data_IF_831062170064
#
_entry.id   IF_831062170064
#
_cell.length_a   1.000
_cell.length_b   1.000
_cell.length_c   1.000
_cell.angle_alpha   90.00
_cell.angle_beta   90.00
_cell.angle_gamma   90.00
#
_symmetry.space_group_name_H-M   'P 1'
#
loop_
_entity.id
_entity.type
_entity.pdbx_description
1 polymer ?
#
# COMPACT_ATOMS: atom_id res chain seq x y z
N UNK A 1 -27.25 6.99 13.53
CA UNK A 1 -26.15 6.35 13.15
C UNK A 1 -25.84 6.59 11.32
N UNK A 2 -26.02 5.60 10.93
CA UNK A 2 -26.05 5.11 9.53
C UNK A 2 -26.09 6.15 8.95
N UNK A 3 -26.42 7.20 8.72
CA UNK A 3 -26.60 8.20 8.02
C UNK A 3 -25.15 9.28 7.96
N UNK A 4 -24.98 9.33 9.43
CA UNK A 4 -23.59 9.97 9.75
C UNK A 4 -22.63 9.34 9.42
N UNK A 5 -22.50 8.36 9.28
CA UNK A 5 -21.31 7.45 8.94
C UNK A 5 -20.96 7.61 7.37
N UNK A 6 -22.16 7.52 6.86
CA UNK A 6 -22.01 7.96 5.11
C UNK A 6 -21.80 9.32 4.50
N UNK A 7 -22.37 10.32 5.67
CA UNK A 7 -21.80 11.79 5.54
C UNK A 7 -20.54 12.04 5.54
N UNK A 8 -20.17 11.33 6.72
CA UNK A 8 -18.00 11.02 7.11
C UNK A 8 -17.59 10.67 5.87
N UNK A 9 -18.28 9.12 5.02
CA UNK A 9 -17.24 9.13 4.10
C UNK A 9 -17.67 9.78 2.70
N UNK A 10 -18.44 10.97 2.52
CA UNK A 10 -18.96 11.64 1.59
C UNK A 10 -17.41 13.01 1.66
N UNK A 11 -17.52 13.14 2.98
CA UNK A 11 -17.12 14.30 3.27
C UNK A 11 -15.47 14.30 3.62
N UNK A 12 -15.24 12.90 3.63
CA UNK A 12 -13.76 12.74 3.19
C UNK A 12 -13.39 11.93 1.96
N UNK A 13 -14.33 11.70 1.18
CA UNK A 13 -14.03 11.61 -0.38
C UNK A 13 -13.91 12.93 -0.74
N UNK A 14 -14.51 14.19 -0.60
CA UNK A 14 -14.74 15.57 -0.65
C UNK A 14 -13.67 16.44 -0.46
N UNK A 15 -13.18 16.12 0.70
CA UNK A 15 -11.83 16.65 1.43
C UNK A 15 -10.54 16.42 0.82
N UNK A 16 -10.37 15.02 -0.27
CA UNK A 16 -8.94 14.55 -0.79
C UNK A 16 -9.21 15.69 -1.71
N UNK A 17 -7.79 16.68 -1.74
CA UNK A 17 -7.95 17.43 -3.37
C UNK A 17 -7.32 16.16 -4.07
N UNK A 18 -8.60 16.09 -5.17
CA UNK A 18 -7.44 15.60 -6.33
C UNK A 18 -5.99 15.70 -6.42
N UNK A 19 -5.31 14.55 -6.20
CA UNK A 19 -4.30 14.52 -6.99
C UNK A 19 -3.94 14.38 -7.41
N UNK A 20 -3.61 15.07 -8.90
CA UNK A 20 -3.47 15.14 -10.20
C UNK A 20 -2.35 13.96 -9.61
N UNK A 21 -2.47 12.86 -10.12
CA UNK A 21 -1.23 11.81 -10.36
C UNK A 21 -0.18 12.50 -11.65
N UNK A 22 0.93 13.03 -11.03
CA UNK A 22 1.97 12.97 -11.72
C UNK A 22 2.19 11.46 -12.54
N UNK A 23 1.54 11.29 -13.75
CA UNK A 23 2.10 10.28 -14.90
C UNK A 23 3.43 9.91 -14.59
N UNK A 24 3.87 8.58 -14.51
CA UNK A 24 5.28 7.97 -14.61
C UNK A 24 5.71 8.11 -16.01
N UNK A 25 7.43 8.68 -16.44
CA UNK A 25 7.86 8.39 -17.10
C UNK A 25 8.34 7.24 -17.37
N UNK A 26 8.17 6.64 -18.27
CA UNK A 26 8.79 4.93 -18.69
C UNK A 26 9.14 4.82 -19.78
N UNK A 27 10.59 4.01 -20.18
CA UNK A 27 10.77 3.61 -21.52
C UNK A 27 10.49 2.38 -21.82
N UNK A 28 10.01 2.15 -23.25
CA UNK A 28 9.37 0.66 -23.20
C UNK A 28 9.93 0.29 -24.22
N UNK A 29 11.05 0.34 -24.88
CA UNK A 29 11.93 0.28 -25.75
C UNK A 29 13.15 0.90 -25.73
N UNK A 30 14.18 -0.03 -25.67
CA UNK A 30 15.44 0.23 -25.83
C UNK A 30 16.21 -0.80 -26.71
N UNK A 31 16.46 -0.67 -27.97
CA UNK A 31 17.02 -1.29 -28.99
C UNK A 31 18.40 -0.69 -29.73
N UNK A 32 19.76 -1.66 -30.23
CA UNK A 32 20.99 -1.20 -30.69
C UNK A 32 19.73 -1.10 -32.44
N UNK A 33 20.13 -0.20 -33.25
CA UNK A 33 19.56 -0.02 -34.42
C UNK A 33 21.02 -0.15 -35.57
N UNK A 34 21.58 -1.01 -36.08
CA UNK A 34 22.49 -1.45 -36.45
C UNK A 34 22.61 -0.56 -38.33
N UNK A 35 21.14 -0.25 -38.36
CA UNK A 35 20.91 0.23 -39.62
C UNK A 35 20.99 2.19 -40.17
N UNK A 36 21.22 2.46 -38.83
CA UNK A 36 21.42 3.45 -38.65
C UNK A 36 22.95 4.57 -38.52
N UNK A 37 23.25 4.50 -39.67
CA UNK A 37 24.66 5.26 -39.39
C UNK A 37 24.82 6.65 -39.14
N UNK A 38 24.19 7.84 -38.22
CA UNK A 38 24.20 8.90 -37.66
C UNK A 38 25.42 9.08 -36.95
N UNK A 39 25.92 7.60 -36.01
CA UNK A 39 27.10 8.26 -35.04
C UNK A 39 28.61 7.82 -35.95
N UNK A 40 28.60 7.08 -36.81
CA UNK A 40 29.62 7.08 -37.86
C UNK A 40 29.53 8.21 -38.98
N UNK A 41 28.53 9.07 -39.31
CA UNK A 41 28.92 10.25 -40.19
C UNK A 41 28.78 11.68 -39.42
N UNK A 42 28.19 11.43 -38.45
CA UNK A 42 28.73 12.66 -37.15
C UNK A 42 29.45 12.48 -36.08
N UNK A 43 30.57 11.68 -35.66
CA UNK A 43 31.07 11.04 -34.75
C UNK A 43 31.40 12.23 -33.64
N UNK A 44 30.58 12.26 -32.49
CA UNK A 44 31.56 13.12 -31.43
C UNK A 44 32.36 12.08 -30.71
N UNK A 45 33.21 13.20 -29.82
CA UNK A 45 34.37 12.19 -29.15
C UNK A 45 34.39 13.07 -27.79
N UNK A 46 34.52 12.26 -26.51
CA UNK A 46 34.72 12.41 -26.16
C UNK A 46 36.25 12.59 -25.15
N UNK A 47 36.21 13.25 -23.95
CA UNK A 47 37.93 14.26 -23.58
C UNK A 47 38.97 13.30 -23.84
N UNK A 48 38.75 11.84 -23.91
CA UNK A 48 39.59 10.84 -24.28
C UNK A 48 40.20 10.50 -25.26
N UNK A 49 39.34 11.17 -26.48
CA UNK A 49 39.38 10.85 -27.85
C UNK A 49 38.92 9.44 -28.40
N UNK A 50 37.97 9.15 -27.63
CA UNK A 50 36.78 7.52 -27.73
C UNK A 50 35.76 8.43 -28.64
N UNK A 51 35.43 7.90 -29.64
CA UNK A 51 34.00 8.45 -30.34
C UNK A 51 32.46 7.79 -29.52
N UNK A 52 31.69 8.44 -29.58
CA UNK A 52 30.50 8.36 -28.84
C UNK A 52 29.34 7.66 -29.21
N UNK A 53 28.58 7.00 -29.05
CA UNK A 53 27.42 6.30 -29.87
C UNK A 53 26.08 7.62 -29.71
N UNK A 54 25.40 7.25 -31.01
CA UNK A 54 23.90 7.92 -30.63
C UNK A 54 22.80 7.53 -30.19
N UNK A 55 22.06 8.12 -29.02
CA UNK A 55 20.67 7.20 -28.79
C UNK A 55 19.69 8.81 -29.25
N UNK A 56 18.55 8.01 -30.07
CA UNK A 56 17.52 8.48 -30.24
C UNK A 56 16.29 8.14 -29.40
N UNK A 57 16.14 9.41 -29.14
CA UNK A 57 14.74 9.01 -27.94
C UNK A 57 13.22 9.51 -29.05
N UNK A 58 12.58 8.39 -28.75
CA UNK A 58 11.11 8.92 -29.46
C UNK A 58 10.33 9.12 -28.17
N UNK A 59 9.70 10.56 -28.26
CA UNK A 59 8.20 10.97 -27.46
C UNK A 59 7.49 11.56 -27.56
N UNK A 60 6.16 11.49 -27.02
CA UNK A 60 5.14 12.40 -27.78
C UNK A 60 5.11 13.84 -26.68
N UNK A 61 4.89 14.58 -27.28
CA UNK A 61 5.15 16.04 -26.37
C UNK A 61 6.85 16.83 -26.47
N UNK A 62 7.07 17.68 -25.85
CA UNK A 62 8.05 18.55 -25.50
C UNK A 62 8.85 18.86 -24.40
N UNK A 63 9.91 18.83 -24.15
CA UNK A 63 9.98 19.06 -22.26
C UNK A 63 10.79 18.35 -21.63
N UNK A 64 11.13 17.18 -22.49
CA UNK A 64 12.17 16.05 -21.89
C UNK A 64 13.58 16.27 -21.67
N UNK A 65 13.52 16.00 -20.81
CA UNK A 65 15.60 16.29 -20.30
C UNK A 65 16.06 15.20 -20.10
N UNK A 66 16.84 14.50 -20.71
CA UNK A 66 17.40 13.31 -20.48
C UNK A 66 18.82 13.62 -19.99
N UNK A 67 19.50 13.01 -18.96
CA UNK A 67 20.58 12.74 -18.38
C UNK A 67 21.50 11.41 -18.29
N UNK A 68 22.30 11.46 -19.71
CA UNK A 68 23.14 10.01 -19.60
C UNK A 68 23.91 10.16 -17.87
N UNK A 69 24.32 8.91 -17.35
CA UNK A 69 25.42 9.18 -16.37
C UNK A 69 27.03 9.56 -16.43
N UNK A 70 26.99 9.50 -18.20
CA UNK A 70 28.32 9.59 -18.29
C UNK A 70 28.46 11.06 -19.31
N UNK A 71 27.32 11.94 -19.03
CA UNK A 71 27.17 12.84 -19.97
C UNK A 71 27.36 13.34 -21.05
N UNK A 72 26.66 14.12 -21.79
CA UNK A 72 26.14 14.61 -23.34
C UNK A 72 27.24 14.62 -23.95
N UNK A 73 27.86 14.11 -25.22
CA UNK A 73 29.04 15.24 -26.11
C UNK A 73 28.12 16.15 -26.86
N UNK A 74 26.41 15.67 -27.31
CA UNK A 74 26.12 16.71 -28.31
C UNK A 74 24.29 16.48 -28.00
N UNK A 75 23.67 17.34 -28.23
CA UNK A 75 22.39 16.65 -28.06
C UNK A 75 21.65 18.02 -29.54
N UNK A 76 20.85 17.12 -29.76
CA UNK A 76 19.59 17.79 -30.96
C UNK A 76 18.13 17.45 -30.65
N UNK A 77 17.31 18.60 -30.75
CA UNK A 77 15.87 18.17 -30.45
C UNK A 77 15.02 18.65 -31.23
N UNK A 78 14.14 18.12 -31.22
CA UNK A 78 13.20 17.75 -33.00
C UNK A 78 12.14 17.36 -32.25
N UNK A 79 10.60 18.21 -32.94
CA UNK A 79 9.83 17.70 -32.29
C UNK A 79 9.29 15.99 -32.64
N UNK A 80 9.08 15.66 -31.13
CA UNK A 80 8.80 13.79 -31.04
C UNK A 80 10.22 13.40 -31.28
N UNK A 81 11.19 14.24 -31.12
CA UNK A 81 12.36 13.20 -30.40
C UNK A 81 13.60 13.75 -30.17
N UNK A 82 14.49 13.23 -29.44
CA UNK A 82 15.75 13.86 -28.92
C UNK A 82 16.91 13.01 -29.35
N UNK A 83 17.86 13.61 -30.05
CA UNK A 83 18.72 12.64 -30.48
C UNK A 83 20.12 13.14 -29.41
N UNK A 84 21.04 11.99 -28.66
CA UNK A 84 22.03 12.07 -27.90
C UNK A 84 22.95 11.13 -28.29
N UNK A 85 24.47 12.41 -28.22
CA UNK A 85 25.75 11.72 -28.64
C UNK A 85 26.12 11.57 -27.09
N UNK A 86 26.54 10.04 -26.76
CA UNK A 86 26.75 9.94 -25.58
C UNK A 86 28.17 8.98 -25.29
N UNK A 87 28.90 9.18 -24.54
CA UNK A 87 29.90 8.59 -24.67
C UNK A 87 30.20 6.61 -24.39
N UNK A 88 30.95 5.84 -25.17
CA UNK A 88 30.39 4.54 -25.31
C UNK A 88 30.42 4.23 -23.56
N UNK A 89 29.91 2.95 -23.06
CA UNK A 89 29.77 2.42 -21.87
C UNK A 89 28.91 3.40 -20.97
N UNK A 90 27.89 4.40 -21.72
CA UNK A 90 26.72 5.04 -20.73
C UNK A 90 26.19 3.80 -20.39
N UNK A 91 25.58 3.57 -19.01
CA UNK A 91 24.86 2.63 -18.23
C UNK A 91 23.29 2.70 -18.07
N UNK A 92 23.27 4.24 -17.32
CA UNK A 92 22.12 4.89 -16.81
C UNK A 92 21.72 5.81 -17.62
N UNK A 93 20.49 6.15 -17.21
CA UNK A 93 20.36 7.19 -17.89
C UNK A 93 18.41 7.92 -16.75
N UNK A 94 18.94 8.98 -16.55
CA UNK A 94 17.86 9.82 -15.78
C UNK A 94 16.79 10.70 -16.52
N UNK A 95 15.36 10.85 -16.91
CA UNK A 95 14.43 11.49 -17.75
C UNK A 95 13.52 12.43 -16.94
N UNK A 96 13.86 13.32 -17.04
CA UNK A 96 12.69 14.49 -16.22
C UNK A 96 11.80 15.53 -17.09
N UNK A 97 10.81 15.12 -16.61
CA UNK A 97 9.99 16.43 -16.84
C UNK A 97 9.22 17.32 -16.33
N UNK A 98 8.77 18.42 -16.29
CA UNK A 98 7.96 19.49 -15.78
C UNK A 98 6.17 18.34 -15.06
N UNK A 99 5.78 18.53 -15.63
CA UNK A 99 4.66 17.22 -15.59
C UNK A 99 4.46 16.28 -15.30
N UNK A 100 5.63 15.56 -15.07
CA UNK A 100 5.89 13.94 -14.94
C UNK A 100 6.68 13.53 -13.96
N UNK A 101 6.17 12.37 -13.33
CA UNK A 101 7.35 11.45 -12.45
C UNK A 101 8.35 11.57 -12.80
N UNK A 102 9.79 11.79 -12.63
CA UNK A 102 10.97 11.69 -12.87
C UNK A 102 11.01 10.17 -13.22
N UNK A 103 11.67 9.65 -14.47
CA UNK A 103 12.88 8.35 -14.43
C UNK A 103 13.71 8.36 -13.89
N UNK A 104 14.69 7.98 -13.00
CA UNK A 104 15.91 8.00 -11.78
C UNK A 104 16.68 6.84 -12.44
N UNK A 105 17.62 6.96 -13.26
CA UNK A 105 18.67 5.83 -13.00
C UNK A 105 18.34 4.56 -14.18
N UNK A 106 17.26 4.75 -14.66
CA UNK A 106 17.16 3.37 -15.65
C UNK A 106 18.14 2.80 -15.78
N UNK A 107 18.27 1.43 -16.20
CA UNK A 107 19.90 0.99 -16.55
C UNK A 107 19.27 0.52 -17.68
N UNK A 108 20.15 0.94 -18.65
CA UNK A 108 20.04 0.26 -19.92
C UNK A 108 20.40 -1.01 -20.51
N UNK A 109 19.34 -1.63 -20.81
CA UNK A 109 19.47 -2.84 -20.88
C UNK A 109 20.53 -3.87 -21.86
N UNK A 110 21.42 -2.59 -22.85
CA UNK A 110 22.08 -3.22 -23.70
C UNK A 110 23.49 -2.63 -23.85
N UNK A 111 24.85 -2.79 -23.92
CA UNK A 111 25.96 -2.14 -23.60
C UNK A 111 26.40 -0.90 -25.16
N UNK A 112 26.20 0.08 -24.64
CA UNK A 112 26.52 1.24 -25.13
C UNK A 112 27.65 1.18 -25.77
N UNK A 113 28.15 1.01 -27.10
CA UNK A 113 29.23 1.23 -27.63
C UNK A 113 29.79 2.09 -28.99
N UNK A 114 30.97 2.28 -29.06
CA UNK A 114 31.52 3.85 -29.61
C UNK A 114 31.07 3.02 -31.48
N UNK A 115 30.46 4.28 -31.71
CA UNK A 115 29.94 4.51 -33.03
C UNK A 115 28.91 3.92 -33.77
N UNK A 116 27.81 3.27 -32.48
CA UNK A 116 26.87 2.50 -32.67
C UNK A 116 25.73 3.47 -32.45
N UNK A 117 24.28 3.00 -33.22
CA UNK A 117 23.05 3.65 -33.15
C UNK A 117 21.87 3.13 -31.96
N UNK A 118 21.31 3.85 -31.12
CA UNK A 118 20.35 3.20 -30.16
C UNK A 118 19.20 3.84 -30.86
N UNK A 119 17.98 3.29 -30.13
CA UNK A 119 16.73 3.62 -30.31
C UNK A 119 15.55 3.56 -28.90
N UNK A 120 15.64 4.23 -28.27
CA UNK A 120 14.53 4.88 -27.21
C UNK A 120 13.44 5.34 -27.17
N UNK A 121 12.00 4.27 -26.63
CA UNK A 121 10.68 5.18 -26.99
C UNK A 121 10.41 5.33 -25.32
N UNK A 122 10.43 6.72 -24.78
CA UNK A 122 9.66 7.72 -23.58
C UNK A 122 7.92 6.89 -24.06
N UNK A 123 7.48 6.86 -22.92
CA UNK A 123 6.18 6.97 -22.50
C UNK A 123 5.46 6.97 -21.48
N UNK A 124 4.45 7.30 -21.62
CA UNK A 124 4.00 8.08 -20.11
C UNK A 124 2.81 7.45 -19.72
N UNK A 125 3.26 6.78 -18.66
CA UNK A 125 2.88 5.42 -17.88
C UNK A 125 1.36 5.85 -16.88
N UNK A 126 -0.15 5.97 -17.73
CA UNK A 126 -1.00 6.36 -16.87
C UNK A 126 -1.53 4.80 -16.01
N UNK A 127 -0.52 4.21 -15.84
CA UNK A 127 -0.98 2.68 -15.14
C UNK A 127 -0.44 2.73 -13.57
N UNK A 128 -1.62 2.57 -12.61
CA UNK A 128 -1.08 2.69 -11.36
C UNK A 128 0.17 1.60 -10.84
N UNK A 129 1.49 2.00 -10.30
CA UNK A 129 2.26 0.67 -10.06
C UNK A 129 2.33 0.70 -9.03
N UNK A 130 2.59 -0.81 -8.54
CA UNK A 130 3.23 -1.14 -6.81
C UNK A 130 5.14 -1.40 -6.95
N UNK A 131 5.61 -0.65 -7.53
CA UNK A 131 6.40 -0.71 -7.89
C UNK A 131 7.29 0.19 -6.65
N UNK A 132 7.12 0.80 -5.75
CA UNK A 132 7.43 1.17 -5.01
C UNK A 132 7.89 0.25 -3.63
N UNK A 133 9.17 0.49 -3.40
CA UNK A 133 9.74 -0.86 -2.85
C UNK A 133 9.80 -0.52 -1.23
N UNK A 134 9.58 0.74 -0.79
CA UNK A 134 10.15 1.32 0.24
C UNK A 134 8.96 2.54 0.65
N UNK A 135 8.33 2.26 1.35
CA UNK A 135 7.10 3.30 1.71
C UNK A 135 6.85 2.71 3.09
N UNK A 136 6.07 4.28 3.84
CA UNK A 136 4.98 4.80 4.62
C UNK A 136 3.66 4.81 4.73
N UNK A 137 2.63 4.27 5.02
CA UNK A 137 1.49 4.00 4.42
C UNK A 137 0.62 4.51 6.10
N UNK A 138 -0.43 5.43 5.56
CA UNK A 138 -1.99 5.27 6.47
C UNK A 138 -2.73 4.74 5.68
N UNK A 139 -3.59 3.85 6.55
CA UNK A 139 -4.78 3.09 5.76
C UNK A 139 -6.14 3.26 6.99
N UNK A 140 -7.42 3.90 6.12
CA UNK A 140 -8.31 3.79 6.81
C UNK A 140 -9.83 2.48 6.15
N UNK A 141 -10.36 1.85 6.96
CA UNK A 141 -11.19 0.73 6.98
C UNK A 141 -12.69 0.76 7.58
N UNK A 142 -12.96 -0.61 6.91
CA UNK A 142 -14.36 -0.68 7.92
C UNK A 142 -14.04 -2.42 8.27
N UNK A 143 -14.05 -2.69 9.57
CA UNK A 143 -14.19 -4.10 9.75
C UNK A 143 -15.62 -4.55 9.48
N UNK A 144 -15.94 -6.03 8.83
CA UNK A 144 -17.03 -7.01 8.95
C UNK A 144 -16.89 -7.96 9.83
N UNK A 145 -17.79 -8.51 9.46
CA UNK A 145 -18.40 -9.90 10.51
C UNK A 145 -17.87 -9.67 12.33
N UNK A 146 -17.10 -10.65 12.24
CA UNK A 146 -16.84 -10.88 13.90
C UNK A 146 -17.05 -9.39 15.10
N UNK A 147 -16.13 -8.41 14.64
CA UNK A 147 -16.02 -6.97 15.71
C UNK A 147 -15.96 -6.09 13.92
N UNK A 148 -17.32 -5.68 13.88
CA UNK A 148 -18.12 -4.37 13.15
C UNK A 148 -17.77 -3.17 13.51
N UNK A 149 -16.83 -2.47 12.50
CA UNK A 149 -16.96 -1.09 12.70
C UNK A 149 -15.62 -0.43 11.69
N UNK A 150 -15.58 1.01 12.48
CA UNK A 150 -14.25 1.52 11.65
C UNK A 150 -12.72 1.38 12.16
N UNK A 151 -11.70 0.84 10.99
CA UNK A 151 -10.56 0.99 11.40
C UNK A 151 -9.61 1.58 11.10
N UNK A 152 -8.14 1.52 11.71
CA UNK A 152 -7.65 2.82 11.22
C UNK A 152 -6.10 2.24 11.55
N UNK A 153 -5.36 2.33 10.45
CA UNK A 153 -3.92 1.46 10.35
C UNK A 153 -2.38 2.63 9.91
N UNK A 154 -1.30 2.19 10.32
CA UNK A 154 -0.33 2.34 10.46
C UNK A 154 0.77 1.62 9.61
N UNK A 155 1.37 1.71 8.92
CA UNK A 155 2.43 0.65 8.21
C UNK A 155 3.74 1.21 6.89
N UNK A 156 4.67 -0.06 6.97
CA UNK A 156 5.69 0.52 6.52
C UNK A 156 6.11 -0.67 5.72
N UNK A 157 6.33 -0.65 4.40
CA UNK A 157 6.56 -1.84 3.37
C UNK A 157 7.97 -1.56 2.85
N UNK A 158 8.78 -2.95 3.08
CA UNK A 158 10.39 -2.59 2.62
C UNK A 158 11.27 -3.90 2.00
N UNK A 159 11.21 -3.75 0.95
CA UNK A 159 11.93 -5.08 0.29
C UNK A 159 10.42 -5.71 0.00
N UNK A 160 9.32 -5.78 -0.01
CA UNK A 160 8.51 -6.42 0.40
C UNK A 160 7.71 -6.83 1.61
N UNK A 161 8.85 -6.37 2.56
CA UNK A 161 8.39 -6.86 4.18
C UNK A 161 7.14 -5.77 4.33
N UNK A 162 6.19 -6.17 5.00
CA UNK A 162 4.65 -5.22 5.35
C UNK A 162 4.80 -5.47 7.17
N UNK A 163 5.40 -4.70 7.51
CA UNK A 163 4.80 -4.00 9.25
C UNK A 163 3.54 -3.47 9.14
N UNK A 164 2.71 -3.51 10.09
CA UNK A 164 1.63 -2.56 10.33
C UNK A 164 1.06 -2.53 11.55
N UNK A 165 0.92 -1.71 11.62
CA UNK A 165 0.15 -1.33 13.58
C UNK A 165 -1.47 -0.66 13.38
N UNK A 166 -2.71 -1.59 13.29
CA UNK A 166 -3.89 -1.44 13.06
C UNK A 166 -4.72 -1.34 14.60
N UNK A 167 -6.19 -0.91 14.69
CA UNK A 167 -6.72 -0.56 15.31
C UNK A 167 -8.10 -0.58 14.65
N UNK A 168 -9.18 -0.98 15.33
CA UNK A 168 -10.62 -1.37 15.37
C UNK A 168 -11.50 -1.06 16.42
N UNK A 169 -12.20 -0.07 15.89
CA UNK A 169 -13.09 0.01 16.93
C UNK A 169 -15.02 -0.71 16.83
N UNK A 170 -15.50 -1.81 17.65
CA UNK A 170 -16.51 -2.47 17.72
C UNK A 170 -17.42 -1.25 17.75
N UNK A 171 -18.10 -1.56 16.83
CA UNK A 171 -19.78 -0.75 16.65
C UNK A 171 -20.83 -2.09 16.96
N UNK A 172 -20.42 -3.05 16.71
CA UNK A 172 -21.60 -3.97 17.17
C UNK A 172 -21.44 -4.47 18.60
N UNK A 173 -22.46 -4.76 19.18
CA UNK A 173 -22.56 -5.00 20.65
C UNK A 173 -23.07 -6.62 20.86
N UNK A 174 -22.75 -6.92 21.92
CA UNK A 174 -23.23 -8.38 22.17
C UNK A 174 -24.67 -8.13 22.38
N UNK A 175 -25.16 -9.75 22.86
CA UNK A 175 -26.98 -9.33 23.93
C UNK A 175 -25.99 -8.63 24.84
N UNK A 176 -27.50 -8.46 25.59
CA UNK A 176 -27.86 -8.11 27.06
C UNK A 176 -27.30 -9.26 28.02
N UNK A 177 -26.02 -9.47 28.93
CA UNK A 177 -25.63 -10.90 29.14
C UNK A 177 -25.31 -10.06 30.85
N UNK A 178 -26.62 -11.30 31.54
CA UNK A 178 -26.69 -11.17 33.29
C UNK A 178 -26.06 -12.39 33.40
N UNK A 179 -25.17 -11.93 35.12
CA UNK A 179 -24.29 -12.75 35.92
C UNK A 179 -25.57 -12.78 36.91
N UNK A 180 -25.32 -13.78 37.81
CA UNK A 180 -26.03 -14.23 38.20
C UNK A 180 -25.28 -14.33 40.07
N UNK A 181 -25.99 -14.00 41.22
CA UNK A 181 -24.82 -14.43 42.49
C UNK A 181 -25.66 -16.07 42.92
N UNK A 182 -25.00 -16.59 43.93
CA UNK A 182 -24.88 -17.73 44.60
C UNK A 182 -26.91 -17.96 44.54
N UNK A 183 -27.43 -17.18 45.03
CA UNK A 183 -28.95 -17.13 45.61
C UNK A 183 -29.68 -17.25 44.05
N UNK A 184 -29.17 -17.00 43.09
CA UNK A 184 -30.09 -16.81 41.61
C UNK A 184 -30.43 -15.83 41.52
N UNK A 185 -30.25 -14.35 42.00
CA UNK A 185 -30.49 -13.20 41.84
C UNK A 185 -29.43 -12.43 41.04
N UNK A 186 -30.31 -11.81 39.98
CA UNK A 186 -29.05 -11.05 38.89
C UNK A 186 -28.36 -9.98 39.74
N UNK A 187 -26.95 -10.10 39.51
CA UNK A 187 -26.09 -9.63 39.89
C UNK A 187 -25.30 -8.40 39.45
N UNK A 188 -25.31 -8.93 38.25
CA UNK A 188 -24.89 -7.80 37.31
C UNK A 188 -25.13 -7.56 35.56
N UNK A 189 -25.56 -6.67 35.02
CA UNK A 189 -26.00 -6.90 33.88
C UNK A 189 -24.90 -5.98 32.58
N UNK A 190 -24.21 -6.45 31.50
CA UNK A 190 -23.89 -6.01 30.62
C UNK A 190 -24.19 -6.27 29.44
N UNK A 191 -23.67 -5.21 28.18
CA UNK A 191 -23.88 -5.42 26.95
C UNK A 191 -22.48 -5.02 26.84
N UNK A 192 -21.53 -5.87 25.40
CA UNK A 192 -20.18 -5.56 25.68
C UNK A 192 -20.28 -4.59 24.33
N UNK A 193 -18.90 -3.70 24.24
CA UNK A 193 -18.18 -3.43 22.75
C UNK A 193 -17.05 -3.86 22.86
N UNK A 194 -16.11 -4.29 21.26
CA UNK A 194 -14.72 -4.51 21.22
C UNK A 194 -13.87 -2.85 20.75
N UNK A 195 -12.58 -2.94 21.44
CA UNK A 195 -11.42 -2.21 20.84
C UNK A 195 -10.47 -3.52 20.68
N UNK A 196 -10.18 -3.55 19.35
CA UNK A 196 -8.30 -3.83 19.02
C UNK A 196 -7.46 -2.75 18.23
N UNK A 197 -6.79 -3.95 19.21
CA UNK A 197 -5.33 -2.95 18.62
C UNK A 197 -4.13 -3.90 18.06
N UNK A 198 -3.96 -4.20 17.00
CA UNK A 198 -3.10 -5.78 15.74
C UNK A 198 -1.68 -4.85 15.35
N UNK A 199 -0.95 -5.93 15.63
CA UNK A 199 0.04 -5.71 15.24
C UNK A 199 0.36 -6.97 14.18
N UNK A 200 0.88 -6.89 12.85
CA UNK A 200 1.08 -7.79 11.31
C UNK A 200 2.26 -7.37 11.02
N UNK A 201 2.96 -8.47 10.23
CA UNK A 201 4.11 -8.81 9.69
C UNK A 201 3.52 -9.33 8.52
N UNK A 202 4.01 -8.80 7.08
CA UNK A 202 3.46 -9.93 5.91
C UNK A 202 4.37 -9.52 4.47
N UNK A 203 4.44 -10.45 3.50
CA UNK A 203 5.27 -10.49 2.49
C UNK A 203 4.62 -10.13 1.45
N UNK A 204 4.91 -8.91 0.81
CA UNK A 204 4.24 -8.63 -0.40
C UNK A 204 4.64 -9.34 -1.48
N UNK A 205 3.72 -9.82 -2.07
CA UNK A 205 3.80 -10.80 -3.48
C UNK A 205 3.38 -9.83 -4.71
N UNK A 206 3.70 -9.10 -5.52
CA UNK A 206 3.13 -8.49 -6.54
C UNK A 206 2.94 -9.58 -7.63
N UNK A 207 1.67 -9.06 -8.34
CA UNK A 207 0.85 -10.44 -9.29
C UNK A 207 1.23 -9.88 -10.78
N UNK A 208 0.67 -8.26 -10.75
CA UNK A 208 0.87 -7.60 -11.52
C UNK A 208 1.18 -6.54 -10.74
N UNK A 209 1.65 -4.85 -12.18
CA UNK A 209 1.56 -3.74 -11.86
C UNK A 209 0.93 -3.28 -10.67
N UNK A 210 -0.70 -3.48 -10.88
CA UNK A 210 -1.75 -2.98 -10.33
C UNK A 210 -1.99 -3.66 -8.53
N UNK A 211 -1.62 -4.89 -9.50
CA UNK A 211 -2.38 -5.49 -8.01
C UNK A 211 -0.93 -7.11 -7.50
N UNK A 212 -1.47 -6.60 -5.79
CA UNK A 212 -0.54 -7.57 -5.01
C UNK A 212 -1.47 -8.97 -3.91
N UNK A 213 -0.57 -9.65 -3.53
CA UNK A 213 -1.46 -10.62 -2.62
C UNK A 213 -0.32 -10.43 -1.45
N UNK A 214 -1.06 -10.17 0.02
CA UNK A 214 0.17 -9.96 0.99
C UNK A 214 -0.32 -10.89 1.98
N UNK A 215 0.30 -12.33 2.21
CA UNK A 215 -0.07 -13.47 3.16
C UNK A 215 0.64 -12.58 4.88
N UNK A 216 0.06 -12.58 5.59
CA UNK A 216 0.31 -11.95 6.85
C UNK A 216 -0.22 -12.82 8.19
N UNK A 217 0.93 -12.10 9.32
CA UNK A 217 0.43 -13.07 10.17
C UNK A 217 0.71 -12.16 11.23
N UNK A 218 0.17 -12.26 12.95
CA UNK A 218 0.44 -11.20 13.98
C UNK A 218 -0.17 -11.62 15.30
N UNK A 219 -0.34 -10.52 16.15
CA UNK A 219 -1.18 -10.69 17.28
C UNK A 219 -2.07 -9.31 17.48
N UNK A 220 -3.42 -10.26 18.27
CA UNK A 220 -4.05 -9.21 18.43
C UNK A 220 -4.66 -8.99 19.82
N UNK A 221 -4.17 -7.48 20.45
CA UNK A 221 -5.20 -7.36 21.78
C UNK A 221 -6.71 -6.95 21.73
N UNK A 222 -7.64 -7.65 22.11
CA UNK A 222 -9.18 -7.19 21.84
C UNK A 222 -9.16 -6.81 24.06
N UNK A 223 -9.82 -5.83 23.93
CA UNK A 223 -10.67 -4.73 25.19
C UNK A 223 -12.11 -4.75 24.84
N UNK A 224 -12.48 -5.67 25.75
CA UNK A 224 -13.88 -5.66 26.15
C UNK A 224 -14.59 -4.80 26.98
N UNK A 225 -15.19 -3.98 26.73
CA UNK A 225 -15.61 -2.78 27.82
C UNK A 225 -17.43 -2.81 27.30
N UNK A 226 -17.66 -3.52 28.99
CA UNK A 226 -19.18 -3.35 29.14
C UNK A 226 -19.94 -2.38 29.90
N UNK A 227 -21.04 -1.86 28.73
CA UNK A 227 -22.03 -0.90 29.70
C UNK A 227 -22.98 -1.97 30.54
N UNK A 228 -23.40 -0.98 31.24
CA UNK A 228 -24.46 -1.46 31.91
C UNK A 228 -25.99 -1.89 31.48
N UNK A 229 -26.57 -2.48 32.14
CA UNK A 229 -27.62 -2.85 31.74
C UNK A 229 -29.05 -2.60 32.78
N UNK A 230 -28.12 -3.44 33.85
CA UNK A 230 -28.92 -3.51 35.24
C UNK A 230 -28.27 -2.34 36.23
N UNK A 231 -29.14 -1.64 36.71
CA UNK A 231 -28.70 -0.27 37.81
C UNK A 231 -27.91 -1.18 38.83
N UNK A 232 -27.06 -0.94 39.66
CA UNK A 232 -26.04 -1.72 40.68
C UNK A 232 -25.69 -2.19 39.89
N UNK A 233 -25.23 -3.02 39.10
CA UNK A 233 -24.36 -4.00 38.53
C UNK A 233 -22.93 -3.81 39.25
N UNK A 234 -22.57 -5.23 39.58
CA UNK A 234 -21.31 -5.32 40.12
C UNK A 234 -19.64 -4.62 39.12
N UNK A 235 -18.98 -4.01 39.47
CA UNK A 235 -18.14 -3.77 38.68
C UNK A 235 -17.08 -4.93 37.85
N UNK A 236 -17.26 -5.75 38.81
CA UNK A 236 -16.06 -7.06 38.50
C UNK A 236 -16.25 -7.33 37.19
N UNK A 237 -17.34 -7.42 36.45
CA UNK A 237 -17.50 -7.88 34.81
C UNK A 237 -17.46 -6.68 33.93
N UNK A 238 -17.16 -5.65 34.17
CA UNK A 238 -17.25 -4.58 33.36
C UNK A 238 -16.54 -4.65 31.81
N UNK A 239 -15.11 -4.97 32.59
CA UNK A 239 -13.98 -5.21 31.69
C UNK A 239 -13.80 -6.28 31.59
N UNK A 240 -13.64 -7.02 30.05
CA UNK A 240 -12.83 -8.36 29.73
C UNK A 240 -12.00 -8.11 28.82
N UNK A 241 -10.74 -9.13 28.47
CA UNK A 241 -9.49 -8.89 27.93
C UNK A 241 -8.96 -10.00 26.92
N UNK A 242 -8.82 -9.80 25.81
CA UNK A 242 -8.00 -11.13 25.39
C UNK A 242 -7.04 -11.01 24.40
N UNK A 243 -5.83 -11.94 24.20
CA UNK A 243 -4.84 -11.68 23.27
C UNK A 243 -5.20 -12.92 22.18
N UNK A 244 -4.98 -12.87 20.75
CA UNK A 244 -5.39 -13.46 19.62
C UNK A 244 -4.14 -14.13 18.59
N UNK A 245 -3.83 -14.61 18.60
CA UNK A 245 -3.05 -14.62 17.25
C UNK A 245 -3.94 -14.49 16.08
N UNK A 246 -3.61 -14.01 14.77
CA UNK A 246 -4.04 -13.47 13.65
C UNK A 246 -3.12 -14.26 12.38
N UNK A 247 -3.84 -14.82 11.23
CA UNK A 247 -3.54 -14.58 10.21
C UNK A 247 -4.50 -14.10 8.82
N UNK A 248 -4.03 -13.49 8.00
CA UNK A 248 -4.44 -12.81 7.21
C UNK A 248 -4.07 -12.72 5.72
N UNK A 249 -4.80 -12.66 5.21
CA UNK A 249 -4.78 -12.39 3.24
C UNK A 249 -4.94 -10.94 3.04
N UNK A 250 -4.01 -10.36 2.90
CA UNK A 250 -4.37 -8.95 1.90
C UNK A 250 -4.62 -9.16 0.34
N UNK A 251 -5.35 -8.78 0.10
CA UNK A 251 -5.34 -8.39 -1.92
C UNK A 251 -5.51 -6.78 -1.52
N UNK A 252 -4.84 -6.22 -2.93
CA UNK A 252 -3.98 -4.78 -2.58
C UNK A 252 -4.25 -4.98 -4.37
N UNK A 253 -5.35 -3.71 -4.76
CA UNK A 253 -5.41 -2.97 -5.80
C UNK A 253 -4.96 -1.71 -5.80
N UNK A 254 -3.83 -0.93 -6.93
CA UNK A 254 -3.02 0.09 -6.86
C UNK A 254 -4.29 0.68 -7.46
N UNK A 255 -5.16 2.12 -7.17
CA UNK A 255 -6.05 2.75 -7.85
C UNK A 255 -4.87 4.01 -8.30
N UNK A 256 -3.80 4.51 -8.09
CA UNK A 256 -2.85 5.09 -8.19
C UNK A 256 -1.35 4.91 -7.69
N UNK A 257 -0.51 5.50 -7.76
CA UNK A 257 1.12 5.16 -7.25
C UNK A 257 1.31 5.49 -5.39
N UNK A 258 0.06 6.22 -5.04
CA UNK A 258 -0.19 6.80 -3.87
C UNK A 258 -1.71 6.27 -2.85
N UNK A 259 -2.68 5.78 -4.39
CA UNK A 259 -3.58 5.73 -3.50
C UNK A 259 -4.03 3.43 -3.57
N UNK A 260 -3.90 3.08 -2.86
CA UNK A 260 -4.46 2.00 -2.98
C UNK A 260 -6.03 1.19 -1.93
N UNK A 261 -6.64 0.45 -2.93
CA UNK A 261 -7.88 -0.25 -2.30
C UNK A 261 -7.46 -1.75 -1.81
N UNK A 262 -7.36 -1.89 -0.18
CA UNK A 262 -7.07 -3.23 0.19
C UNK A 262 -8.48 -3.52 0.67
N UNK A 263 -8.58 -5.50 0.51
CA UNK A 263 -9.07 -6.10 1.11
C UNK A 263 -8.97 -7.38 1.74
N UNK A 264 -8.85 -7.77 3.03
CA UNK A 264 -7.66 -8.63 3.95
C UNK A 264 -8.86 -9.35 4.74
N UNK A 265 -9.10 -10.43 4.38
CA UNK A 265 -10.23 -11.59 5.02
C UNK A 265 -8.78 -11.92 6.26
N UNK A 266 -9.25 -12.17 7.49
CA UNK A 266 -8.98 -12.27 8.67
C UNK A 266 -9.20 -13.28 9.28
N UNK A 267 -8.51 -14.43 9.81
CA UNK A 267 -8.81 -14.82 10.97
C UNK A 267 -7.93 -15.32 12.06
N UNK A 268 -8.37 -14.79 13.39
CA UNK A 268 -8.20 -14.92 14.82
C UNK A 268 -8.70 -15.99 15.58
N UNK A 269 -7.41 -16.31 16.66
CA UNK A 269 -7.71 -17.15 17.70
C UNK A 269 -7.37 -16.72 18.82
N UNK A 270 -8.21 -16.93 19.89
CA UNK A 270 -7.29 -16.23 20.88
C UNK A 270 -6.06 -17.49 21.82
N UNK A 271 -5.14 -16.81 22.18
CA UNK A 271 -4.42 -17.51 23.07
C UNK A 271 -4.24 -17.34 23.85
N UNK A 272 -4.58 -16.26 24.37
CA UNK A 272 -5.09 -15.57 26.02
C UNK A 272 -6.26 -14.96 26.56
N UNK A 273 -6.86 -15.31 27.41
CA UNK A 273 -8.38 -14.72 27.80
C UNK A 273 -7.83 -14.62 29.27
N UNK A 274 -8.76 -13.46 29.69
CA UNK A 274 -8.68 -13.14 31.36
C UNK A 274 -9.81 -14.10 31.69
N UNK A 275 -10.03 -14.04 33.37
CA UNK A 275 -11.30 -14.73 33.92
C UNK A 275 -12.53 -14.08 33.31
N UNK A 276 -13.07 -12.59 33.24
CA UNK A 276 -13.71 -12.33 32.50
C UNK A 276 -14.12 -12.65 31.15
N UNK A 277 -13.03 -12.68 30.58
CA UNK A 277 -13.24 -12.78 29.05
C UNK A 277 -13.66 -14.56 28.93
N UNK A 278 -13.25 -15.47 29.99
CA UNK A 278 -13.49 -16.58 29.86
C UNK A 278 -14.96 -16.96 30.10
N UNK A 279 -15.49 -16.36 30.86
CA UNK A 279 -16.75 -16.53 31.48
C UNK A 279 -18.05 -15.79 30.60
N UNK A 280 -17.37 -14.75 30.34
CA UNK A 280 -18.48 -14.37 29.24
C UNK A 280 -18.98 -15.05 28.38
N UNK A 281 -17.37 -15.66 27.42
CA UNK A 281 -17.13 -16.40 26.04
C UNK A 281 -17.59 -18.11 26.28
N UNK A 282 -18.23 -18.07 27.63
CA UNK A 282 -18.84 -19.61 27.86
C UNK A 282 -20.23 -19.46 27.43
N UNK A 283 -21.07 -18.27 27.99
CA UNK A 283 -22.35 -17.96 28.15
C UNK A 283 -23.02 -17.15 26.80
N UNK A 284 -21.73 -16.30 25.55
CA UNK A 284 -22.18 -16.00 24.55
C UNK A 284 -21.72 -16.15 23.24
N UNK A 285 -22.35 -16.89 22.34
CA UNK A 285 -21.70 -17.24 21.06
C UNK A 285 -20.97 -15.86 20.58
N UNK A 286 -21.66 -14.66 20.27
CA UNK A 286 -21.37 -13.71 19.89
C UNK A 286 -20.42 -13.08 20.35
N UNK A 287 -20.00 -13.10 21.57
CA UNK A 287 -18.88 -12.28 22.20
C UNK A 287 -17.35 -13.38 21.96
N UNK A 288 -17.79 -14.94 22.21
CA UNK A 288 -16.99 -15.89 21.43
C UNK A 288 -16.24 -15.57 20.17
N UNK A 289 -16.97 -15.01 19.01
CA UNK A 289 -16.21 -14.80 17.37
C UNK A 289 -15.67 -13.69 17.71
N UNK A 290 -15.66 -13.00 18.61
CA UNK A 290 -14.55 -11.88 18.71
C UNK A 290 -13.23 -11.54 18.85
N UNK A 291 -13.15 -12.81 19.59
CA UNK A 291 -11.87 -13.40 19.97
C UNK A 291 -11.08 -14.41 19.33
N UNK A 292 -12.36 -15.12 18.36
CA UNK A 292 -11.73 -16.51 17.61
C UNK A 292 -12.58 -16.82 16.64
N UNK A 293 -12.32 -15.83 15.44
CA UNK A 293 -13.51 -16.16 14.19
C UNK A 293 -13.05 -15.02 13.14
N UNK A 294 -13.86 -15.47 12.11
CA UNK A 294 -13.21 -13.98 10.90
C UNK A 294 -13.63 -13.37 11.13
N UNK A 295 -12.72 -12.18 10.50
CA UNK A 295 -13.07 -10.68 10.00
C UNK A 295 -12.65 -10.23 8.53
N UNK A 296 -13.35 -9.84 7.79
CA UNK A 296 -12.90 -8.78 6.60
C UNK A 296 -12.68 -7.65 6.49
N UNK A 297 -11.78 -7.06 6.31
CA UNK A 297 -11.48 -5.71 6.44
C UNK A 297 -11.54 -5.38 5.10
N UNK A 298 -12.30 -3.97 4.85
CA UNK A 298 -12.05 -3.65 3.57
C UNK A 298 -11.85 -2.01 3.42
N UNK A 299 -10.55 -1.71 3.08
CA UNK A 299 -10.04 0.09 3.47
C UNK A 299 -9.25 0.48 1.92
N UNK A 300 -9.05 1.89 2.10
CA UNK A 300 -8.20 2.46 1.34
C UNK A 300 -6.38 2.69 2.14
N UNK A 301 -5.33 2.32 1.65
CA UNK A 301 -4.44 3.45 2.03
C UNK A 301 -3.73 4.41 1.14
N UNK A 302 -2.97 4.72 1.74
CA UNK A 302 -2.48 6.47 1.04
C UNK A 302 -1.11 6.23 1.73
N UNK A 303 -0.10 6.05 0.55
CA UNK A 303 1.26 6.03 0.61
C UNK A 303 2.35 7.11 0.38
N UNK A 304 3.56 7.41 1.24
CA UNK A 304 4.16 8.79 1.15
C UNK A 304 5.63 8.27 0.42
#
# INVERSE_FOLDING_TARGET
>A
MKKICVLMLLAMASAFPMVTEAQEIVITKFVANPLSRKSSMEAMYDNANNAGAVIRFWHKGSGFIIEPNLGILKQEVYPGETRLWVPAGTKRITVRHMSYKPLRGYVIPVRIESKMDYEAEIDISDTPSLSNTNNVYIGAGYNIMSISGPSASVGAVFNHHNIELGAVYGLNKTNDLYFYNSQGNVSAGYNYNAIRAQLRYGYEIPVSDFFSITPQVGIAYNAYIGKEVTTGSSSNYKNANSLSALGALRFTIALSNNFKLCVTPEYNTAVYKDDNCKLISDNDDTFKKWHTGLNLNVGLMIFF
#
